data_IF_600649469780
#
_entry.id   IF_600649469780
#
_cell.length_a   1.000
_cell.length_b   1.000
_cell.length_c   1.000
_cell.angle_alpha   90.00
_cell.angle_beta   90.00
_cell.angle_gamma   90.00
#
_symmetry.space_group_name_H-M   'P 1'
#
loop_
_entity.id
_entity.type
_entity.pdbx_description
1 polymer ?
#
# COMPACT_ATOMS: atom_id res chain seq x y z
N UNK A 1 7.42 33.34 76.12
CA UNK A 1 6.33 31.96 76.11
C UNK A 1 5.86 31.94 74.62
N UNK A 2 6.24 30.58 74.47
CA UNK A 2 5.59 29.77 73.06
C UNK A 2 4.64 29.63 73.15
N UNK A 3 3.59 29.72 72.19
CA UNK A 3 3.30 28.10 71.76
C UNK A 3 3.64 28.08 70.40
N UNK A 4 3.69 26.96 69.89
CA UNK A 4 4.31 26.42 68.93
C UNK A 4 2.45 25.62 68.67
N UNK A 5 2.38 25.08 67.19
CA UNK A 5 1.25 24.09 66.67
C UNK A 5 0.16 24.80 66.55
N UNK A 6 -0.41 23.72 65.24
CA UNK A 6 -0.37 22.49 64.12
C UNK A 6 -1.63 22.47 63.34
N UNK A 7 -1.69 22.84 62.38
CA UNK A 7 -3.35 22.52 61.21
C UNK A 7 -2.20 21.63 60.46
N UNK A 8 -2.71 20.62 60.67
CA UNK A 8 -3.46 19.94 60.02
C UNK A 8 -4.22 20.12 58.41
N UNK A 9 -3.30 19.52 57.29
CA UNK A 9 -3.83 17.88 57.10
C UNK A 9 -4.89 17.87 56.23
N UNK A 10 -5.68 17.82 55.52
CA UNK A 10 -6.51 17.46 54.82
C UNK A 10 -7.12 17.13 53.78
N UNK A 11 -6.68 16.53 52.65
CA UNK A 11 -6.95 16.41 51.30
C UNK A 11 -6.76 16.78 50.08
N UNK A 12 -5.95 16.11 49.03
CA UNK A 12 -6.49 15.59 48.19
C UNK A 12 -5.40 14.49 47.11
N UNK A 13 -6.24 13.57 46.87
CA UNK A 13 -5.16 12.47 46.41
C UNK A 13 -4.38 13.05 44.79
N UNK A 14 -3.79 12.46 44.40
CA UNK A 14 -3.71 12.13 43.48
C UNK A 14 -1.92 10.99 43.02
N UNK A 15 -2.52 9.37 42.74
CA UNK A 15 -1.22 8.67 42.67
C UNK A 15 -0.34 9.33 40.97
N UNK A 16 0.79 9.64 41.31
CA UNK A 16 2.11 9.94 40.20
C UNK A 16 2.07 8.44 39.48
N UNK A 17 1.75 7.76 38.34
CA UNK A 17 1.87 7.16 37.65
C UNK A 17 2.57 7.56 36.52
N UNK A 18 3.62 7.83 36.81
CA UNK A 18 4.36 8.55 35.26
C UNK A 18 5.87 7.42 35.69
N UNK A 19 6.07 6.38 34.85
CA UNK A 19 7.12 5.48 34.58
C UNK A 19 6.89 4.18 34.42
N UNK A 20 6.02 4.17 32.72
CA UNK A 20 6.20 3.10 32.28
C UNK A 20 6.27 3.67 30.42
N UNK A 21 6.19 4.83 29.98
CA UNK A 21 5.77 5.36 28.93
C UNK A 21 7.46 5.49 27.96
N UNK A 22 8.25 4.66 28.66
CA UNK A 22 9.86 4.49 28.13
C UNK A 22 10.32 3.18 27.63
N UNK A 23 8.79 2.29 27.71
CA UNK A 23 9.53 0.87 27.37
C UNK A 23 8.91 0.40 26.04
N UNK A 24 8.36 1.27 25.17
CA UNK A 24 7.85 0.69 24.17
C UNK A 24 8.11 1.15 22.77
N UNK A 25 9.37 1.91 22.89
CA UNK A 25 9.95 2.38 21.87
C UNK A 25 11.29 1.31 21.16
N UNK A 26 11.27 -0.12 22.24
CA UNK A 26 12.50 -0.95 21.90
C UNK A 26 11.75 -2.03 21.36
N UNK A 27 10.26 -2.47 21.24
CA UNK A 27 9.90 -3.57 20.42
C UNK A 27 9.59 -3.28 18.90
N UNK A 28 10.86 -3.57 17.99
CA UNK A 28 10.13 -4.08 16.75
C UNK A 28 9.14 -4.88 16.21
N UNK A 29 8.43 -4.94 17.15
CA UNK A 29 6.80 -5.06 17.03
C UNK A 29 6.02 -4.50 16.11
N UNK A 30 6.82 -4.70 14.42
CA UNK A 30 5.66 -4.51 13.45
C UNK A 30 4.61 -5.28 13.79
N UNK A 31 3.24 -4.50 13.80
CA UNK A 31 2.01 -5.68 13.81
C UNK A 31 2.45 -6.80 12.45
N UNK A 32 2.94 -8.27 13.41
CA UNK A 32 3.01 -9.14 12.52
C UNK A 32 1.67 -10.35 12.17
N UNK A 33 0.84 -9.53 12.33
CA UNK A 33 -0.42 -10.09 12.10
C UNK A 33 -1.83 -9.60 11.40
N UNK A 34 -1.29 -8.88 9.73
CA UNK A 34 -2.71 -8.64 9.15
C UNK A 34 -3.52 -10.27 9.40
N UNK A 35 -3.93 -10.63 9.90
CA UNK A 35 -5.08 -11.60 9.65
C UNK A 35 -6.34 -11.01 8.96
N UNK A 36 -6.75 -11.38 7.55
CA UNK A 36 -7.65 -11.27 7.18
C UNK A 36 -8.85 -12.06 7.41
N UNK A 37 -9.44 -11.40 8.83
CA UNK A 37 -10.80 -11.61 9.14
C UNK A 37 -11.90 -10.61 9.36
N UNK A 38 -11.70 -9.42 9.09
CA UNK A 38 -12.68 -8.45 8.84
C UNK A 38 -12.80 -7.63 7.87
N UNK A 39 -13.00 -9.13 6.80
CA UNK A 39 -13.88 -8.34 5.46
C UNK A 39 -15.61 -8.58 5.59
N UNK A 40 -15.97 -9.24 7.30
CA UNK A 40 -17.45 -9.43 7.49
C UNK A 40 -18.07 -8.11 7.80
N UNK A 41 -18.14 -6.84 6.84
CA UNK A 41 -19.02 -5.58 7.45
C UNK A 41 -19.77 -5.49 6.75
N UNK A 42 -20.65 -5.75 6.68
CA UNK A 42 -22.28 -5.57 6.00
C UNK A 42 -22.40 -3.87 6.05
N UNK A 43 -22.18 -3.45 4.92
CA UNK A 43 -22.73 -1.60 4.69
C UNK A 43 -23.23 -1.63 3.26
N UNK A 44 -24.23 -1.58 2.20
CA UNK A 44 -24.45 -0.93 1.58
C UNK A 44 -23.99 -0.09 0.81
N UNK A 45 -22.92 -0.66 -0.20
CA UNK A 45 -22.15 0.11 -1.26
C UNK A 45 -23.88 0.22 -1.89
N UNK A 46 -24.27 1.17 -2.60
CA UNK A 46 -25.44 1.57 -2.90
C UNK A 46 -24.95 1.52 -4.89
N UNK A 47 -25.64 0.35 -5.29
CA UNK A 47 -25.79 -0.51 -6.45
C UNK A 47 -25.90 1.18 -6.43
N UNK A 48 -24.94 1.84 -7.80
CA UNK A 48 -25.02 2.50 -8.83
C UNK A 48 -25.30 1.56 -9.65
N UNK A 49 -26.36 1.40 -10.03
CA UNK A 49 -27.19 1.25 -11.56
C UNK A 49 -26.86 2.11 -12.58
N UNK A 50 -25.77 1.56 -13.05
CA UNK A 50 -25.52 2.24 -14.37
C UNK A 50 -26.37 1.54 -15.22
N UNK A 51 -27.23 2.47 -15.64
CA UNK A 51 -28.51 1.23 -16.48
C UNK A 51 -27.50 1.50 -17.73
N UNK A 52 -27.29 0.42 -18.25
CA UNK A 52 -27.22 -0.56 -19.67
C UNK A 52 -28.44 -0.78 -20.13
N UNK A 53 -29.37 -0.37 -20.26
CA UNK A 53 -30.29 -0.10 -20.76
C UNK A 53 -30.42 -0.48 -22.60
N UNK A 54 -30.28 -1.86 -22.69
CA UNK A 54 -30.84 -2.39 -23.75
C UNK A 54 -29.91 -2.71 -25.04
N UNK A 55 -29.83 -3.91 -25.29
CA UNK A 55 -29.27 -4.40 -26.32
C UNK A 55 -28.73 -6.28 -25.93
N UNK A 56 -28.83 -6.48 -24.89
CA UNK A 56 -28.39 -8.35 -25.19
C UNK A 56 -29.60 -8.79 -24.14
N UNK A 57 -30.60 -9.31 -25.06
CA UNK A 57 -31.78 -10.41 -24.71
C UNK A 57 -30.93 -11.39 -24.98
N UNK A 58 -31.35 -12.12 -23.49
CA UNK A 58 -30.54 -13.59 -22.98
C UNK A 58 -31.71 -13.95 -23.48
N UNK A 59 -31.75 -14.33 -25.00
CA UNK A 59 -32.10 -15.39 -25.53
C UNK A 59 -31.06 -16.88 -25.33
N UNK A 60 -32.12 -17.40 -24.06
CA UNK A 60 -31.72 -18.81 -23.71
C UNK A 60 -32.34 -19.87 -24.85
N UNK A 61 -32.76 -19.37 -25.92
CA UNK A 61 -33.42 -19.96 -27.26
C UNK A 61 -32.50 -19.95 -28.27
N UNK A 62 -31.97 -21.33 -28.17
CA UNK A 62 -31.95 -21.47 -29.12
C UNK A 62 -30.46 -22.20 -29.53
N UNK A 63 -29.33 -22.79 -29.37
CA UNK A 63 -28.26 -23.29 -29.99
C UNK A 63 -28.87 -24.58 -29.46
N UNK A 64 -29.78 -25.09 -30.43
CA UNK A 64 -30.52 -26.21 -31.04
C UNK A 64 -29.81 -26.22 -32.89
N UNK A 65 -28.57 -25.55 -32.89
CA UNK A 65 -28.05 -25.12 -34.80
C UNK A 65 -26.89 -26.50 -35.14
N UNK A 66 -28.17 -27.57 -35.69
CA UNK A 66 -27.45 -27.85 -37.03
C UNK A 66 -26.33 -29.39 -36.56
N UNK A 67 -25.91 -29.75 -35.56
CA UNK A 67 -25.15 -30.88 -35.12
C UNK A 67 -26.13 -31.88 -35.93
N UNK A 68 -25.82 -32.85 -36.53
CA UNK A 68 -26.71 -34.05 -37.11
C UNK A 68 -26.73 -34.84 -35.35
N UNK A 69 -28.03 -34.96 -35.13
CA UNK A 69 -27.84 -35.61 -33.33
C UNK A 69 -26.85 -36.72 -33.35
N UNK A 70 -26.36 -36.85 -32.50
CA UNK A 70 -25.16 -37.84 -32.26
C UNK A 70 -25.90 -39.17 -32.19
N UNK A 71 -26.97 -39.08 -31.34
CA UNK A 71 -28.12 -40.27 -31.17
C UNK A 71 -28.68 -40.25 -32.58
N UNK A 72 -29.01 -39.52 -33.72
CA UNK A 72 -29.38 -39.92 -34.92
C UNK A 72 -28.12 -40.84 -35.62
N UNK A 73 -26.97 -39.87 -35.55
CA UNK A 73 -26.21 -40.98 -36.42
C UNK A 73 -25.64 -42.65 -35.57
N UNK A 74 -25.71 -42.80 -34.34
CA UNK A 74 -25.82 -43.82 -33.52
C UNK A 74 -26.71 -44.50 -33.93
N UNK A 75 -28.12 -44.22 -34.30
CA UNK A 75 -29.31 -45.02 -34.54
C UNK A 75 -29.12 -45.60 -35.96
N UNK A 76 -29.31 -44.55 -36.86
CA UNK A 76 -28.27 -45.02 -38.25
C UNK A 76 -27.60 -46.11 -38.60
N UNK A 77 -25.65 -46.15 -37.67
CA UNK A 77 -25.48 -47.27 -36.59
C UNK A 77 -26.05 -48.44 -36.87
N UNK A 78 -26.51 -48.13 -35.57
CA UNK A 78 -27.30 -49.45 -35.17
C UNK A 78 -28.42 -50.10 -36.33
N UNK A 79 -28.38 -49.61 -37.11
CA UNK A 79 -29.77 -50.16 -38.14
C UNK A 79 -29.26 -50.59 -39.33
N UNK A 80 -27.90 -49.85 -39.79
CA UNK A 80 -26.74 -50.55 -41.11
C UNK A 80 -26.35 -51.66 -40.41
N UNK A 81 -26.19 -51.68 -38.89
CA UNK A 81 -25.21 -53.01 -38.85
C UNK A 81 -26.52 -54.27 -38.50
N UNK A 82 -27.44 -54.39 -38.13
CA UNK A 82 -28.55 -54.91 -38.45
C UNK A 82 -29.37 -55.40 -39.80
N UNK A 83 -29.29 -54.22 -40.86
CA UNK A 83 -29.21 -54.66 -42.21
C UNK A 83 -28.22 -55.83 -42.37
N UNK A 84 -26.36 -55.11 -42.38
CA UNK A 84 -25.60 -56.04 -42.65
C UNK A 84 -25.40 -57.55 -42.32
N UNK A 85 -26.26 -57.54 -40.72
CA UNK A 85 -26.03 -58.89 -40.45
C UNK A 85 -26.98 -60.28 -40.98
N UNK A 86 -28.20 -59.36 -41.33
CA UNK A 86 -29.56 -59.98 -42.20
C UNK A 86 -28.98 -60.38 -43.58
N UNK A 87 -28.12 -59.16 -44.07
CA UNK A 87 -27.60 -59.89 -45.50
C UNK A 87 -26.29 -60.65 -45.76
N UNK A 88 -25.60 -60.84 -44.38
CA UNK A 88 -24.30 -61.69 -44.45
C UNK A 88 -25.39 -63.24 -44.01
N UNK A 89 -26.64 -63.42 -43.27
CA UNK A 89 -26.83 -64.38 -42.92
C UNK A 89 -27.74 -65.09 -43.99
N UNK A 90 -27.95 -64.50 -45.57
CA UNK A 90 -28.42 -64.68 -46.81
C UNK A 90 -27.83 -64.85 -47.36
N UNK A 91 -26.26 -64.94 -47.18
CA UNK A 91 -25.50 -64.94 -48.13
C UNK A 91 -24.88 -64.49 -49.45
N UNK A 92 -25.49 -62.85 -49.00
CA UNK A 92 -25.46 -62.02 -50.09
C UNK A 92 -24.50 -61.05 -49.34
N UNK A 93 -22.93 -61.45 -49.87
CA UNK A 93 -21.99 -60.50 -49.24
C UNK A 93 -21.86 -59.29 -49.65
N UNK A 94 -22.51 -58.56 -51.00
CA UNK A 94 -22.12 -57.71 -51.84
C UNK A 94 -22.40 -56.50 -50.63
N UNK A 95 -24.15 -56.77 -50.76
CA UNK A 95 -24.59 -55.53 -49.49
C UNK A 95 -24.33 -55.35 -48.74
N UNK A 96 -23.65 -56.00 -48.23
CA UNK A 96 -23.05 -56.73 -46.56
C UNK A 96 -21.69 -55.90 -46.65
N UNK A 97 -21.28 -55.95 -48.29
CA UNK A 97 -20.11 -54.90 -48.24
C UNK A 97 -20.55 -53.65 -48.24
N UNK A 98 -21.55 -53.08 -48.75
CA UNK A 98 -21.94 -51.63 -49.35
C UNK A 98 -22.71 -51.04 -47.89
N UNK A 99 -23.14 -51.92 -47.04
CA UNK A 99 -23.76 -51.57 -46.04
C UNK A 99 -22.22 -51.59 -44.73
N UNK A 100 -21.39 -52.03 -44.44
CA UNK A 100 -20.25 -52.05 -44.45
C UNK A 100 -19.11 -50.89 -44.38
N UNK A 101 -19.25 -50.10 -45.63
CA UNK A 101 -18.53 -49.18 -46.27
C UNK A 101 -19.39 -48.03 -45.45
N UNK A 102 -20.41 -47.71 -45.33
CA UNK A 102 -21.66 -46.89 -44.92
C UNK A 102 -21.30 -46.89 -43.11
N UNK A 103 -20.96 -47.86 -42.68
CA UNK A 103 -20.88 -48.01 -41.21
C UNK A 103 -19.66 -47.34 -40.97
N UNK A 104 -18.76 -47.48 -41.54
CA UNK A 104 -17.14 -47.16 -41.75
C UNK A 104 -16.90 -45.91 -41.68
N UNK A 105 -17.84 -45.02 -42.65
CA UNK A 105 -18.26 -43.48 -43.76
C UNK A 105 -19.17 -42.74 -42.21
N UNK A 106 -19.59 -43.48 -41.21
CA UNK A 106 -20.84 -43.24 -40.67
C UNK A 106 -19.75 -43.20 -38.90
N UNK A 107 -19.13 -43.63 -38.65
CA UNK A 107 -18.26 -44.19 -37.44
C UNK A 107 -16.83 -42.90 -37.50
N UNK A 108 -16.69 -42.58 -38.93
CA UNK A 108 -15.58 -41.70 -39.05
C UNK A 108 -16.24 -40.41 -38.74
N UNK A 109 -17.28 -40.02 -39.59
CA UNK A 109 -17.90 -38.68 -38.88
C UNK A 109 -18.31 -38.78 -37.41
N UNK A 110 -18.68 -39.71 -36.69
CA UNK A 110 -18.88 -39.75 -35.55
C UNK A 110 -18.03 -39.17 -34.86
N UNK A 111 -16.93 -40.17 -34.93
CA UNK A 111 -15.73 -39.76 -34.61
C UNK A 111 -15.17 -38.07 -34.67
N UNK A 112 -15.04 -37.63 -35.78
CA UNK A 112 -14.40 -35.98 -35.83
C UNK A 112 -15.34 -35.36 -35.25
N UNK A 113 -17.10 -35.70 -35.20
CA UNK A 113 -17.94 -34.55 -34.14
C UNK A 113 -17.94 -34.79 -32.91
N UNK A 114 -17.37 -35.95 -32.16
CA UNK A 114 -17.24 -36.06 -30.60
C UNK A 114 -15.77 -35.26 -30.47
N UNK A 115 -14.80 -35.52 -31.67
CA UNK A 115 -13.04 -34.68 -31.08
C UNK A 115 -13.43 -33.81 -31.38
N UNK A 116 -14.56 -32.82 -31.96
CA UNK A 116 -14.54 -31.22 -32.24
C UNK A 116 -15.55 -30.84 -30.62
N UNK A 117 -16.75 -31.49 -30.62
CA UNK A 117 -17.11 -31.44 -28.85
C UNK A 117 -16.00 -31.37 -28.24
N UNK A 118 -15.13 -32.51 -27.63
CA UNK A 118 -14.44 -32.61 -27.01
C UNK A 118 -13.01 -31.39 -27.07
N UNK A 119 -12.59 -30.88 -28.10
CA UNK A 119 -11.77 -29.57 -28.69
C UNK A 119 -12.77 -28.47 -27.81
N UNK A 120 -13.90 -27.78 -28.24
CA UNK A 120 -14.49 -26.95 -27.75
C UNK A 120 -14.89 -27.06 -26.45
N UNK A 121 -15.37 -28.09 -26.02
CA UNK A 121 -14.88 -28.25 -24.00
C UNK A 121 -13.86 -27.50 -23.62
N UNK A 122 -12.90 -28.09 -24.21
CA UNK A 122 -11.23 -27.75 -23.64
C UNK A 122 -11.15 -26.22 -23.92
N UNK A 123 -11.83 -25.34 -25.39
CA UNK A 123 -11.25 -24.12 -25.64
C UNK A 123 -12.30 -23.35 -24.43
N UNK A 124 -13.37 -23.81 -23.92
CA UNK A 124 -14.21 -23.17 -22.94
C UNK A 124 -14.00 -23.15 -22.10
N UNK A 125 -13.04 -24.34 -21.72
CA UNK A 125 -12.66 -24.11 -20.30
C UNK A 125 -11.19 -23.33 -20.16
N UNK A 126 -10.51 -23.12 -21.03
CA UNK A 126 -9.71 -22.29 -21.34
C UNK A 126 -9.65 -21.21 -20.81
N UNK A 127 -10.71 -20.97 -21.92
CA UNK A 127 -11.32 -19.59 -21.79
C UNK A 127 -11.50 -18.99 -20.14
N UNK A 128 -12.73 -19.92 -19.43
CA UNK A 128 -13.24 -19.95 -18.43
C UNK A 128 -12.05 -19.18 -17.76
N UNK A 129 -10.80 -20.21 -17.34
CA UNK A 129 -9.94 -20.21 -16.41
C UNK A 129 -8.75 -18.72 -16.79
N UNK A 130 -8.38 -18.77 -18.20
CA UNK A 130 -7.78 -17.54 -18.48
C UNK A 130 -8.95 -16.24 -17.70
N UNK A 131 -10.13 -15.97 -18.42
CA UNK A 131 -11.08 -15.12 -17.62
C UNK A 131 -11.24 -14.60 -16.27
N UNK A 132 -11.16 -15.76 -14.94
CA UNK A 132 -10.90 -16.03 -13.93
C UNK A 132 -9.69 -15.03 -13.39
N UNK A 133 -8.50 -15.70 -14.22
CA UNK A 133 -7.08 -15.14 -13.72
C UNK A 133 -7.65 -13.98 -14.08
N UNK A 134 -7.71 -13.27 -15.21
CA UNK A 134 -7.47 -11.66 -15.64
C UNK A 134 -8.45 -11.02 -14.52
N UNK A 135 -9.78 -11.19 -14.40
CA UNK A 135 -10.33 -11.00 -12.71
C UNK A 135 -9.56 -10.84 -11.68
N UNK A 136 -9.13 -11.77 -11.39
CA UNK A 136 -8.43 -12.00 -10.11
C UNK A 136 -7.06 -10.76 -9.95
N UNK A 137 -6.33 -10.57 -11.88
CA UNK A 137 -5.56 -9.56 -11.50
C UNK A 137 -5.75 -7.99 -11.72
N UNK A 138 -7.36 -7.71 -11.99
CA UNK A 138 -7.52 -6.43 -12.08
C UNK A 138 -8.14 -6.10 -10.64
N UNK A 139 -8.32 -6.88 -9.94
CA UNK A 139 -9.07 -7.22 -8.38
C UNK A 139 -8.01 -6.82 -7.57
N UNK A 140 -6.77 -7.02 -7.77
CA UNK A 140 -5.21 -7.33 -7.07
C UNK A 140 -4.90 -6.21 -7.56
N UNK A 141 -5.06 -5.44 -8.61
CA UNK A 141 -4.54 -4.08 -9.15
C UNK A 141 -5.02 -2.89 -8.49
N UNK A 142 -6.45 -3.29 -8.47
CA UNK A 142 -7.07 -2.02 -7.87
C UNK A 142 -7.48 -1.73 -6.34
N UNK A 143 -7.38 -3.05 -5.81
CA UNK A 143 -7.02 -2.74 -4.44
C UNK A 143 -5.67 -2.43 -4.15
N UNK A 144 -4.55 -2.98 -4.68
CA UNK A 144 -3.37 -2.26 -4.75
C UNK A 144 -3.25 -0.99 -4.80
N UNK A 145 -3.77 -0.21 -5.55
CA UNK A 145 -3.32 1.15 -6.21
C UNK A 145 -4.64 1.72 -4.88
N UNK A 146 -5.44 1.64 -4.68
CA UNK A 146 -6.32 2.13 -3.36
C UNK A 146 -5.63 1.83 -2.14
N UNK A 147 -4.59 1.01 -2.18
CA UNK A 147 -3.84 0.95 -0.82
C UNK A 147 -2.73 1.80 -1.26
N UNK A 148 -2.22 2.15 -2.21
CA UNK A 148 -0.86 3.02 -2.75
C UNK A 148 -1.27 4.62 -2.05
N UNK A 149 -2.98 4.56 -3.03
CA UNK A 149 -3.23 6.37 -2.62
C UNK A 149 -3.72 6.22 -0.93
N UNK A 150 -4.19 5.19 -0.25
CA UNK A 150 -4.31 5.52 0.71
C UNK A 150 -2.82 5.51 1.41
N UNK A 151 -1.83 5.39 1.73
CA UNK A 151 -0.56 4.90 2.25
C UNK A 151 0.11 6.96 1.51
N UNK A 152 0.07 7.01 0.55
CA UNK A 152 0.24 8.53 -0.04
C UNK A 152 -0.65 9.42 0.80
N UNK A 153 -2.05 9.84 1.33
CA UNK A 153 -2.29 10.37 1.54
C UNK A 153 -2.15 10.28 3.00
N UNK A 154 -2.02 9.20 3.92
CA UNK A 154 -1.42 9.19 5.07
C UNK A 154 0.04 10.15 5.30
N UNK A 155 0.72 9.75 4.74
CA UNK A 155 2.28 9.97 4.48
C UNK A 155 2.24 11.75 3.99
N UNK A 156 1.04 12.29 3.58
CA UNK A 156 1.01 13.83 3.42
C UNK A 156 0.51 14.47 4.88
N UNK A 157 -0.68 13.71 5.37
CA UNK A 157 -1.11 14.35 6.82
C UNK A 157 -0.21 14.02 7.58
N UNK A 158 0.76 13.42 7.99
CA UNK A 158 1.80 13.13 8.76
C UNK A 158 2.66 14.20 8.47
N UNK A 159 3.08 14.73 7.00
CA UNK A 159 4.05 15.50 6.67
C UNK A 159 3.51 17.41 7.43
N UNK A 160 2.26 17.10 6.88
CA UNK A 160 1.33 18.53 7.52
C UNK A 160 1.46 18.63 8.84
N UNK A 161 1.23 17.27 9.55
CA UNK A 161 1.14 17.50 11.29
C UNK A 161 2.93 17.83 11.68
N UNK A 162 3.83 16.75 11.24
CA UNK A 162 4.75 17.58 11.29
C UNK A 162 5.02 19.08 11.36
N UNK A 163 4.75 19.82 10.12
CA UNK A 163 5.08 21.02 9.82
C UNK A 163 4.10 21.86 11.00
N UNK A 164 2.95 21.60 10.99
CA UNK A 164 2.45 22.39 12.43
C UNK A 164 2.95 22.54 13.77
N UNK A 165 3.29 21.12 14.21
CA UNK A 165 4.32 20.89 15.48
C UNK A 165 5.63 21.57 15.02
N UNK A 166 6.14 21.76 14.15
CA UNK A 166 7.52 22.47 13.99
C UNK A 166 7.41 24.23 13.95
N UNK A 167 6.12 24.76 13.20
CA UNK A 167 6.22 25.96 13.62
C UNK A 167 5.38 26.73 15.06
N UNK A 168 4.57 25.27 15.59
CA UNK A 168 4.27 25.86 17.11
C UNK A 168 5.67 25.48 18.19
N UNK A 169 6.35 24.38 17.26
CA UNK A 169 7.84 24.91 18.72
C UNK A 169 9.13 25.92 18.31
N UNK A 170 8.77 26.46 16.56
CA UNK A 170 9.40 28.16 16.81
C UNK A 170 8.95 29.05 17.20
N UNK A 171 7.44 29.31 17.32
CA UNK A 171 6.84 30.13 17.90
C UNK A 171 7.21 30.33 19.27
N UNK A 172 6.53 28.79 19.77
CA UNK A 172 6.85 28.98 21.50
C UNK A 172 8.82 29.43 21.67
N UNK A 173 9.09 29.28 21.11
CA UNK A 173 11.07 29.10 21.16
C UNK A 173 11.26 30.86 20.84
N UNK A 174 10.83 31.11 19.94
CA UNK A 174 10.71 32.69 20.24
C UNK A 174 10.00 33.73 20.99
N UNK A 175 8.72 32.69 21.21
CA UNK A 175 8.32 33.65 22.69
C UNK A 175 9.42 33.54 23.65
N UNK A 176 9.94 32.32 24.14
CA UNK A 176 10.72 31.91 25.32
C UNK A 176 12.38 32.65 24.99
N UNK A 177 12.67 33.29 23.84
CA UNK A 177 13.77 34.01 23.35
C UNK A 177 12.90 35.99 24.30
N UNK A 178 11.52 36.18 23.29
CA UNK A 178 11.29 37.28 23.83
C UNK A 178 11.41 37.83 25.47
N UNK A 179 10.89 36.55 25.73
CA UNK A 179 11.01 36.77 27.17
C UNK A 179 12.44 36.31 28.23
N UNK A 180 13.25 35.88 27.42
CA UNK A 180 14.26 35.46 28.74
C UNK A 180 15.53 36.02 28.31
N UNK A 181 15.95 36.22 26.60
CA UNK A 181 16.79 36.35 26.48
C UNK A 181 16.86 38.35 25.54
N UNK A 182 15.85 38.79 25.67
CA UNK A 182 15.59 40.56 25.60
C UNK A 182 15.58 41.16 26.95
N UNK A 183 14.93 40.37 27.93
CA UNK A 183 15.29 41.66 29.34
C UNK A 183 16.15 42.37 30.33
N UNK A 184 17.11 41.13 29.38
CA UNK A 184 18.17 41.05 30.38
C UNK A 184 19.33 41.93 29.97
N UNK A 185 19.15 43.00 31.14
CA UNK A 185 19.89 44.31 30.50
C UNK A 185 21.46 43.76 30.61
N UNK A 186 22.09 44.74 29.65
CA UNK A 186 23.75 44.63 29.74
C UNK A 186 24.31 44.82 31.30
N UNK A 187 25.48 44.18 31.26
CA UNK A 187 25.88 43.89 32.40
C UNK A 187 27.27 45.16 32.80
N UNK A 188 27.21 46.04 33.11
CA UNK A 188 28.18 47.74 32.54
C UNK A 188 29.59 47.14 33.27
N UNK A 189 30.45 47.42 33.02
CA UNK A 189 31.67 47.22 33.53
C UNK A 189 32.09 47.94 34.56
N UNK A 190 32.63 47.77 35.74
CA UNK A 190 33.04 48.06 36.69
C UNK A 190 33.55 49.69 36.58
N UNK A 191 34.60 49.61 35.28
CA UNK A 191 35.13 50.65 34.92
C UNK A 191 34.02 51.85 34.55
N UNK A 192 33.15 51.70 33.89
CA UNK A 192 32.13 52.36 33.00
C UNK A 192 31.59 52.90 34.45
N UNK A 193 31.60 51.98 35.40
CA UNK A 193 30.35 52.44 36.64
C UNK A 193 31.22 53.75 37.26
N UNK A 194 32.12 53.40 37.69
CA UNK A 194 33.47 54.03 38.47
C UNK A 194 33.39 55.52 37.42
N UNK A 195 33.40 55.20 35.91
CA UNK A 195 33.35 56.70 35.47
C UNK A 195 32.47 57.74 35.79
N UNK A 196 30.86 56.80 35.74
CA UNK A 196 30.10 57.53 35.63
C UNK A 196 29.85 58.06 37.34
N UNK A 197 29.94 57.53 38.53
CA UNK A 197 30.34 58.14 39.72
C UNK A 197 31.68 58.90 40.38
N UNK A 198 32.56 59.16 39.16
CA UNK A 198 33.19 59.96 38.85
C UNK A 198 32.81 61.50 38.59
N UNK A 199 31.96 61.34 37.30
CA UNK A 199 31.40 62.30 36.75
C UNK A 199 30.73 62.92 37.43
N UNK A 200 29.59 61.98 38.25
CA UNK A 200 28.46 62.80 39.34
C UNK A 200 29.07 63.48 40.53
N UNK A 201 30.55 62.93 40.92
CA UNK A 201 31.50 63.63 42.52
C UNK A 201 31.98 65.43 41.78
N UNK A 202 32.62 65.19 40.34
CA UNK A 202 33.07 66.48 39.63
C UNK A 202 31.95 67.88 39.52
N UNK A 203 30.78 67.04 38.69
CA UNK A 203 29.36 67.94 38.78
C UNK A 203 29.30 68.84 40.09
N UNK A 204 28.72 67.66 41.00
CA UNK A 204 28.64 67.91 42.64
C UNK A 204 29.89 69.10 43.38
N UNK A 205 31.07 69.00 42.51
CA UNK A 205 31.88 69.87 42.95
C UNK A 205 32.07 70.92 42.11
N UNK A 206 31.30 71.12 41.23
CA UNK A 206 31.39 72.08 40.25
C UNK A 206 32.31 72.35 39.34
N UNK A 207 33.07 71.26 39.24
CA UNK A 207 34.18 70.91 38.04
C UNK A 207 33.83 70.92 37.25
N UNK A 208 33.17 71.54 36.10
CA UNK A 208 31.97 71.19 34.99
C UNK A 208 33.03 70.66 34.11
N UNK A 209 34.36 71.04 33.59
CA UNK A 209 35.16 71.17 32.53
C UNK A 209 35.82 69.24 32.21
N UNK A 210 35.94 68.77 33.64
CA UNK A 210 36.45 67.92 34.02
C UNK A 210 34.96 66.50 34.83
N UNK A 211 34.36 67.46 34.58
CA UNK A 211 32.53 65.90 34.30
C UNK A 211 32.37 66.25 33.16
N UNK A 212 32.88 67.09 32.17
CA UNK A 212 32.72 66.92 30.59
C UNK A 212 33.28 65.99 30.10
N UNK A 213 34.51 66.02 30.62
CA UNK A 213 35.38 65.21 29.83
C UNK A 213 35.17 63.43 30.50
N UNK A 214 34.95 63.29 31.73
CA UNK A 214 34.76 62.16 32.29
C UNK A 214 32.98 61.67 31.71
N UNK A 215 32.40 62.21 30.95
CA UNK A 215 31.29 62.44 30.07
C UNK A 215 31.43 61.79 28.82
N UNK A 216 32.54 62.09 28.22
CA UNK A 216 32.26 62.10 26.64
C UNK A 216 33.30 60.56 27.16
N UNK A 217 34.00 59.81 27.85
CA UNK A 217 34.83 58.90 28.22
C UNK A 217 33.70 57.77 28.47
N UNK A 218 33.16 58.26 29.74
CA UNK A 218 31.44 57.32 30.01
C UNK A 218 30.80 56.48 28.47
N UNK A 219 30.36 57.92 27.89
CA UNK A 219 29.31 57.77 27.38
C UNK A 219 30.16 57.22 25.49
N UNK A 220 31.28 57.01 25.48
CA UNK A 220 32.41 56.19 24.73
C UNK A 220 32.02 54.62 25.03
N UNK A 221 32.45 54.39 26.13
CA UNK A 221 32.84 53.24 26.61
C UNK A 221 31.43 52.63 26.48
N UNK A 222 30.33 53.41 27.23
CA UNK A 222 28.68 52.67 27.00
C UNK A 222 28.29 52.11 25.58
N UNK A 223 28.72 53.06 24.63
CA UNK A 223 28.51 52.82 23.21
C UNK A 223 29.08 51.24 22.88
N UNK A 224 30.25 51.33 23.05
CA UNK A 224 31.18 49.71 23.00
C UNK A 224 30.66 48.28 23.70
N UNK A 225 30.32 48.73 25.15
CA UNK A 225 29.87 47.54 26.08
C UNK A 225 28.98 47.56 25.46
N UNK A 226 27.90 48.30 24.98
CA UNK A 226 26.48 48.12 24.40
C UNK A 226 26.56 47.45 23.10
N UNK A 227 27.19 47.81 21.92
CA UNK A 227 27.55 47.25 20.71
C UNK A 227 27.81 45.73 21.29
N UNK A 228 28.78 45.42 22.13
CA UNK A 228 29.77 43.82 22.12
C UNK A 228 28.73 42.99 23.18
N UNK A 229 27.74 43.49 23.85
CA UNK A 229 26.97 43.07 24.55
C UNK A 229 25.21 42.65 23.75
N UNK A 230 24.96 43.67 23.14
CA UNK A 230 23.96 43.14 21.67
C UNK A 230 24.55 42.06 20.62
N UNK A 231 25.86 42.10 20.20
CA UNK A 231 26.44 41.08 19.21
C UNK A 231 26.74 39.63 20.12
N UNK A 232 26.90 39.26 21.35
CA UNK A 232 26.80 38.19 22.26
C UNK A 232 25.61 38.18 22.26
N UNK A 233 24.53 39.00 22.53
CA UNK A 233 22.86 38.54 22.61
C UNK A 233 22.65 37.91 21.43
N UNK A 234 22.60 38.55 20.54
CA UNK A 234 22.33 38.09 18.97
C UNK A 234 22.78 36.75 18.41
N UNK A 235 24.23 36.70 18.80
CA UNK A 235 24.85 35.73 18.95
C UNK A 235 24.48 34.19 19.34
N UNK A 236 23.93 34.40 20.72
CA UNK A 236 23.59 33.22 21.63
C UNK A 236 22.10 33.05 20.82
N UNK A 237 20.68 33.89 20.76
CA UNK A 237 19.92 33.69 19.96
C UNK A 237 19.81 32.97 18.32
N UNK A 238 21.06 33.51 17.82
CA UNK A 238 21.40 32.70 16.33
C UNK A 238 21.58 31.10 16.79
N UNK A 239 22.63 30.84 17.45
CA UNK A 239 23.38 29.78 18.40
C UNK A 239 21.93 28.59 18.09
N UNK A 240 20.80 29.10 18.80
CA UNK A 240 19.51 28.26 19.76
C UNK A 240 18.60 28.48 18.20
N UNK A 241 18.93 29.30 17.58
CA UNK A 241 17.94 29.37 16.57
C UNK A 241 18.17 27.97 15.12
N UNK A 242 19.83 28.16 15.09
CA UNK A 242 20.32 26.75 14.42
C UNK A 242 20.10 25.41 15.19
N UNK A 243 20.19 25.44 16.32
CA UNK A 243 20.45 23.89 17.10
C UNK A 243 19.02 23.48 16.17
N UNK A 244 17.67 24.76 17.06
CA UNK A 244 16.24 24.06 16.27
C UNK A 244 16.13 23.65 15.05
N UNK A 245 16.95 24.36 14.28
CA UNK A 245 16.76 23.96 12.99
C UNK A 245 17.12 22.69 12.43
N UNK A 246 18.33 22.73 12.99
CA UNK A 246 19.03 21.24 12.85
C UNK A 246 18.32 20.00 13.15
N UNK A 247 17.27 20.48 14.33
CA UNK A 247 16.48 19.14 14.87
C UNK A 247 15.91 19.09 14.16
N UNK A 248 15.01 20.08 13.94
CA UNK A 248 13.50 19.91 12.53
C UNK A 248 14.09 19.06 11.84
N UNK A 249 15.27 19.61 11.12
CA UNK A 249 16.11 18.94 10.06
C UNK A 249 16.27 17.94 9.98
N UNK A 250 16.90 17.06 10.90
CA UNK A 250 17.00 15.92 11.49
C UNK A 250 15.58 15.14 11.50
N UNK A 251 14.62 15.60 11.89
CA UNK A 251 13.25 14.88 12.44
C UNK A 251 12.71 14.94 10.90
N UNK A 252 12.63 15.52 10.11
CA UNK A 252 12.27 15.62 8.67
C UNK A 252 12.98 14.35 7.97
N UNK A 253 14.31 14.59 7.88
CA UNK A 253 14.95 13.07 7.08
C UNK A 253 14.38 12.00 7.79
N UNK A 254 14.26 12.13 9.18
CA UNK A 254 14.24 10.85 9.19
C UNK A 254 12.62 10.19 8.92
N UNK A 255 11.70 11.01 9.08
CA UNK A 255 10.58 10.59 8.85
C UNK A 255 10.78 10.04 7.17
N UNK A 256 11.13 11.25 6.17
CA UNK A 256 11.16 11.01 4.78
C UNK A 256 12.04 9.72 4.34
N UNK A 257 12.95 9.46 5.55
CA UNK A 257 13.79 8.08 5.12
C UNK A 257 12.74 6.80 5.79
N UNK A 258 12.00 6.50 6.62
CA UNK A 258 11.39 5.82 7.16
C UNK A 258 9.88 5.64 5.69
N UNK A 259 9.57 6.96 5.03
CA UNK A 259 8.67 7.12 4.05
C UNK A 259 8.93 6.39 2.93
N UNK A 260 10.60 7.10 2.42
CA UNK A 260 11.25 6.30 1.15
C UNK A 260 11.09 4.58 1.21
N UNK A 261 11.66 4.28 2.43
CA UNK A 261 11.64 2.57 2.87
C UNK A 261 10.25 1.92 2.16
N UNK A 262 9.35 2.52 3.07
CA UNK A 262 7.93 1.96 3.22
C UNK A 262 7.45 2.10 1.45
N UNK A 263 7.65 3.80 0.92
CA UNK A 263 7.24 3.66 -0.91
C UNK A 263 8.11 2.36 -1.20
N UNK A 264 9.71 1.98 -1.17
CA UNK A 264 10.21 1.22 -1.68
C UNK A 264 9.95 -0.19 -1.51
N UNK A 265 9.44 -0.68 -0.20
CA UNK A 265 8.93 -1.95 -0.07
C UNK A 265 7.17 -2.15 -0.59
N UNK A 266 6.30 -0.67 -0.92
CA UNK A 266 5.16 -1.03 -1.27
C UNK A 266 5.03 -0.94 -3.33
N UNK A 267 6.38 -0.55 -3.57
CA UNK A 267 6.55 -1.00 -5.02
C UNK A 267 7.31 -2.53 -5.40
N UNK A 268 7.63 -2.82 -4.22
CA UNK A 268 7.80 -4.28 -4.27
C UNK A 268 7.35 -5.21 -4.49
N UNK A 269 6.25 -5.06 -3.97
CA UNK A 269 5.33 -6.00 -3.18
C UNK A 269 4.16 -6.65 -5.32
N UNK A 270 3.52 -5.68 -5.88
CA UNK A 270 3.36 -6.31 -7.03
C UNK A 270 4.37 -7.24 -7.77
N UNK A 271 5.47 -7.43 -8.06
CA UNK A 271 6.42 -8.29 -8.41
C UNK A 271 6.19 -9.29 -7.57
N UNK A 272 6.33 -9.73 -6.13
CA UNK A 272 6.66 -10.32 -5.74
C UNK A 272 4.75 -11.03 -5.34
N UNK A 273 3.37 -9.84 -5.82
CA UNK A 273 2.02 -10.86 -5.80
C UNK A 273 2.20 -11.59 -6.93
N UNK A 274 2.97 -10.96 -8.28
CA UNK A 274 3.01 -11.78 -9.74
C UNK A 274 3.61 -12.74 -9.79
N UNK A 275 4.93 -12.79 -8.70
CA UNK A 275 5.53 -14.30 -8.71
C UNK A 275 4.68 -15.22 -8.20
N UNK A 276 4.00 -15.11 -6.77
CA UNK A 276 3.18 -15.59 -6.11
C UNK A 276 1.68 -16.66 -7.04
N UNK A 277 1.13 -15.28 -7.70
CA UNK A 277 0.26 -16.23 -8.88
C UNK A 277 0.77 -17.13 -9.73
N UNK A 278 2.08 -16.55 -10.67
CA UNK A 278 2.32 -17.47 -10.97
C UNK A 278 2.99 -19.10 -10.56
N UNK A 279 3.21 -19.03 -9.37
CA UNK A 279 3.46 -20.22 -8.99
C UNK A 279 2.35 -20.76 -8.60
N UNK A 280 1.09 -20.37 -8.01
CA UNK A 280 0.18 -20.80 -7.93
C UNK A 280 -0.84 -21.46 -9.21
N UNK A 281 -0.82 -20.93 -10.08
CA UNK A 281 -1.18 -21.15 -11.79
C UNK A 281 -0.42 -22.12 -12.59
N UNK A 282 0.63 -22.17 -12.36
CA UNK A 282 1.65 -22.93 -12.75
C UNK A 282 1.41 -24.42 -12.95
N UNK A 283 0.77 -25.25 -11.78
CA UNK A 283 0.45 -26.77 -11.58
C UNK A 283 -1.01 -26.92 -12.39
N UNK A 284 -1.75 -25.49 -12.28
CA UNK A 284 -3.05 -25.99 -13.00
C UNK A 284 -3.17 -26.33 -14.10
N UNK A 285 -2.29 -25.10 -15.02
CA UNK A 285 -1.94 -25.58 -16.17
C UNK A 285 -1.07 -26.55 -16.77
N UNK A 286 0.11 -26.96 -15.85
CA UNK A 286 0.36 -28.32 -16.27
C UNK A 286 -0.41 -29.24 -16.24
N UNK A 287 -1.46 -29.29 -15.50
CA UNK A 287 -2.59 -30.47 -15.36
C UNK A 287 -3.24 -30.39 -16.33
N UNK A 288 -3.61 -29.40 -16.88
CA UNK A 288 -4.41 -28.77 -18.38
C UNK A 288 -3.49 -29.53 -19.67
N UNK A 289 -2.47 -29.47 -19.39
CA UNK A 289 -1.44 -29.43 -20.60
C UNK A 289 -1.31 -31.23 -20.52
N UNK A 290 -1.22 -31.97 -19.24
CA UNK A 290 -0.90 -33.34 -18.78
C UNK A 290 -2.29 -34.07 -19.40
N UNK A 291 -3.41 -33.62 -19.19
CA UNK A 291 -4.83 -33.92 -20.17
C UNK A 291 -4.71 -33.84 -21.20
N UNK A 292 -4.51 -32.97 -21.78
CA UNK A 292 -4.13 -32.99 -23.18
C UNK A 292 -3.41 -33.93 -23.82
N UNK A 293 -2.35 -34.45 -23.50
CA UNK A 293 -1.17 -34.91 -23.67
C UNK A 293 -1.89 -36.69 -23.52
N UNK A 294 -2.21 -36.71 -22.69
CA UNK A 294 -3.16 -38.19 -22.18
C UNK A 294 -4.17 -38.07 -22.91
N UNK A 295 -5.05 -37.13 -23.26
CA UNK A 295 -6.15 -37.48 -24.49
C UNK A 295 -5.55 -37.59 -25.92
N UNK A 296 -4.72 -36.94 -26.35
CA UNK A 296 -3.43 -37.44 -27.31
C UNK A 296 -2.76 -38.98 -27.62
N UNK A 297 -2.54 -39.34 -26.59
CA UNK A 297 -2.09 -40.51 -26.33
C UNK A 297 -3.05 -41.34 -26.50
N UNK A 298 -4.50 -41.63 -25.55
CA UNK A 298 -5.21 -42.31 -25.58
C UNK A 298 -6.00 -42.40 -27.16
N UNK A 299 -6.04 -41.29 -27.98
CA UNK A 299 -6.56 -41.24 -29.06
C UNK A 299 -5.57 -41.94 -30.68
N UNK A 300 -4.12 -41.75 -30.34
CA UNK A 300 -3.28 -42.36 -30.99
C UNK A 300 -3.39 -43.58 -30.35
N UNK A 301 -3.49 -44.03 -29.34
CA UNK A 301 -3.52 -45.85 -29.37
C UNK A 301 -4.86 -46.31 -30.05
N UNK A 302 -6.17 -45.56 -29.83
CA UNK A 302 -6.98 -45.72 -30.58
C UNK A 302 -6.63 -45.71 -32.08
N UNK A 303 -6.40 -45.15 -32.49
CA UNK A 303 -6.49 -44.89 -33.76
C UNK A 303 -4.96 -46.20 -34.41
N UNK A 304 -4.20 -46.79 -33.57
CA UNK A 304 -3.27 -47.86 -33.81
C UNK A 304 -4.19 -49.25 -33.58
N UNK A 305 -5.03 -49.16 -32.53
CA UNK A 305 -5.95 -50.11 -32.66
C UNK A 305 -6.90 -50.43 -33.93
N UNK A 306 -7.83 -49.51 -34.16
CA UNK A 306 -8.77 -49.60 -35.39
C UNK A 306 -7.87 -50.22 -36.57
N UNK A 307 -6.05 -49.56 -36.74
CA UNK A 307 -5.52 -49.95 -37.98
C UNK A 307 -5.18 -51.44 -37.63
N UNK A 308 -4.95 -52.24 -37.04
CA UNK A 308 -4.29 -53.26 -36.32
C UNK A 308 -6.22 -54.43 -36.69
N UNK A 309 -6.88 -54.24 -36.90
CA UNK A 309 -8.04 -54.61 -36.91
C UNK A 309 -8.61 -54.94 -38.54
N UNK A 310 -8.03 -53.88 -39.19
CA UNK A 310 -8.26 -53.85 -40.48
C UNK A 310 -7.46 -54.70 -41.30
#
# INVERSE_FOLDING_TARGET
MHPTSRDSLQSSACDGEASSVAAVAASGVYPSEYTPQDLNGNKRATRVSVSLEDGVESTTSDEEDCLVDEATVRAGIRSLRAYRDAYAARGQYGDAQIAQSHIEELEAYLFAVVQERIRGKHLLQQAAVEHAHYEEIERLTTAWQKSTEAFEAHAKRLHQELRERQMEETARSLERTVVYIQPRAPHWSSRLIRLRQNEILQAKAHRYEAAARLKKMADRLEREELISWKAQRDAAIRKKYELLQQRQQQERESVDGRLAAARHHLKALPFRLVVLQLVRVLPAFLLVLQHQLEGDRIFAQLRKAAEKEL
#
